data_IF_864465196054
#
_entry.id   IF_864465196054
#
_cell.length_a   1.000
_cell.length_b   1.000
_cell.length_c   1.000
_cell.angle_alpha   90.00
_cell.angle_beta   90.00
_cell.angle_gamma   90.00
#
_symmetry.space_group_name_H-M   'P 1'
#
loop_
_entity.id
_entity.type
_entity.pdbx_description
1 polymer ?
#
# COMPACT_ATOMS: atom_id res chain seq x y z
N UNK A 1 0.18 23.47 9.75
CA UNK A 1 -1.33 21.92 9.51
C UNK A 1 -1.57 22.29 10.57
N UNK A 2 -3.09 22.49 9.98
CA UNK A 2 -4.38 22.24 11.77
C UNK A 2 -4.19 21.02 12.43
N UNK A 3 -3.93 21.21 13.98
CA UNK A 3 -4.09 19.87 14.60
C UNK A 3 -5.18 18.82 14.94
N UNK A 4 -6.43 19.81 14.70
CA UNK A 4 -7.58 18.96 14.37
C UNK A 4 -8.13 18.16 13.09
N UNK A 5 -7.03 18.61 12.22
CA UNK A 5 -6.96 18.41 10.85
C UNK A 5 -6.50 16.70 10.58
N UNK A 6 -5.37 17.19 11.64
CA UNK A 6 -4.15 15.85 11.58
C UNK A 6 -5.00 14.54 12.45
N UNK A 7 -5.21 14.98 13.42
CA UNK A 7 -6.12 14.58 14.30
C UNK A 7 -7.32 13.39 13.99
N UNK A 8 -8.06 14.17 13.18
CA UNK A 8 -9.16 13.47 12.04
C UNK A 8 -8.50 12.50 11.37
N UNK A 9 -7.74 12.82 10.58
CA UNK A 9 -6.92 12.57 9.70
C UNK A 9 -6.46 10.59 10.53
N UNK A 10 -5.61 11.14 11.22
CA UNK A 10 -5.12 9.95 12.21
C UNK A 10 -6.62 8.53 12.82
N UNK A 11 -7.42 9.38 13.50
CA UNK A 11 -8.49 8.82 13.62
C UNK A 11 -9.08 7.82 12.41
N UNK A 12 -9.68 8.82 11.23
CA UNK A 12 -9.90 8.16 10.22
C UNK A 12 -8.84 6.41 10.29
N UNK A 13 -7.58 7.01 9.81
CA UNK A 13 -6.92 5.65 9.21
C UNK A 13 -7.14 4.96 10.36
N UNK A 14 -7.08 4.88 11.89
CA UNK A 14 -7.16 4.13 12.51
C UNK A 14 -8.54 3.23 12.86
N UNK A 15 -9.78 3.63 12.38
CA UNK A 15 -11.00 3.32 12.05
C UNK A 15 -11.16 2.04 10.92
N UNK A 16 -10.49 2.70 9.88
CA UNK A 16 -10.38 1.77 8.58
C UNK A 16 -9.78 0.67 8.71
N UNK A 17 -8.30 0.67 9.27
CA UNK A 17 -7.50 -0.31 9.51
C UNK A 17 -8.16 -1.30 10.57
N UNK A 18 -9.18 -0.80 11.51
CA UNK A 18 -10.03 -1.90 12.59
C UNK A 18 -11.07 -2.21 11.80
N UNK A 19 -11.43 -2.07 10.68
CA UNK A 19 -12.62 -2.47 10.26
C UNK A 19 -12.00 -3.42 8.98
N UNK A 20 -11.10 -2.96 8.55
CA UNK A 20 -10.32 -4.12 7.71
C UNK A 20 -10.03 -5.26 8.70
N UNK A 21 -9.47 -5.34 9.85
CA UNK A 21 -8.83 -6.21 10.81
C UNK A 21 -9.73 -7.28 10.87
N UNK A 22 -11.46 -7.10 11.24
CA UNK A 22 -12.41 -6.94 11.80
C UNK A 22 -13.40 -7.97 9.96
N UNK A 23 -13.69 -7.18 9.51
CA UNK A 23 -14.18 -7.64 8.47
C UNK A 23 -13.30 -8.93 7.44
N UNK A 24 -11.95 -8.62 7.37
CA UNK A 24 -11.16 -9.42 6.48
C UNK A 24 -10.35 -10.68 7.34
N UNK A 25 -10.36 -10.15 8.57
CA UNK A 25 -9.34 -11.24 9.41
C UNK A 25 -8.61 -11.71 9.00
N UNK A 26 -7.37 -10.94 8.57
CA UNK A 26 -6.26 -10.92 8.12
C UNK A 26 -5.35 -11.91 8.90
N UNK A 27 -4.40 -12.93 8.44
CA UNK A 27 -3.59 -13.96 8.94
C UNK A 27 -2.38 -13.42 8.15
N UNK A 28 -1.06 -14.14 9.36
CA UNK A 28 0.13 -13.67 9.08
C UNK A 28 0.41 -14.14 7.32
N UNK A 29 -0.27 -15.23 7.10
CA UNK A 29 -0.06 -16.36 5.67
C UNK A 29 -0.12 -15.58 4.63
N UNK A 30 -1.55 -14.18 4.77
CA UNK A 30 -2.22 -13.55 4.02
C UNK A 30 -1.46 -12.62 3.10
N UNK A 31 -1.27 -12.50 1.83
CA UNK A 31 -0.34 -11.71 1.36
C UNK A 31 -1.68 -10.08 0.67
N UNK A 32 -1.19 -9.48 1.06
CA UNK A 32 -1.82 -7.44 1.06
C UNK A 32 -1.12 -7.13 -0.72
N UNK A 33 -2.01 -7.01 -1.72
CA UNK A 33 -1.90 -5.82 -2.74
C UNK A 33 -1.87 -4.55 -2.50
N UNK A 34 -1.22 -3.85 -2.09
CA UNK A 34 -1.87 -2.15 -1.86
C UNK A 34 -1.90 -1.48 -3.71
N UNK A 35 -2.91 -1.53 -4.69
CA UNK A 35 -2.80 -0.54 -5.91
C UNK A 35 -2.88 0.72 -5.32
N UNK A 36 -2.06 1.53 -5.82
CA UNK A 36 -2.15 2.89 -6.05
C UNK A 36 -1.16 3.15 -4.86
N UNK A 37 -0.46 2.52 -3.99
CA UNK A 37 0.34 3.22 -2.92
C UNK A 37 1.36 4.12 -3.77
N UNK A 38 1.23 5.48 -2.28
CA UNK A 38 2.42 6.30 -2.72
C UNK A 38 3.15 6.38 -1.18
N UNK A 39 4.58 7.43 -1.33
CA UNK A 39 4.99 7.88 0.37
C UNK A 39 3.95 8.78 0.26
N UNK A 40 3.90 8.96 1.99
CA UNK A 40 3.13 10.54 2.24
C UNK A 40 3.22 11.54 2.12
N UNK A 41 2.36 11.65 1.08
CA UNK A 41 2.34 13.23 0.44
C UNK A 41 2.27 14.35 1.63
N UNK A 42 3.17 14.46 1.93
CA UNK A 42 2.77 15.83 2.57
C UNK A 42 2.04 16.17 4.22
N UNK A 43 1.84 15.17 5.10
CA UNK A 43 1.57 15.62 6.28
C UNK A 43 0.87 14.35 7.34
N UNK A 44 0.83 13.55 6.49
CA UNK A 44 0.09 11.83 7.67
C UNK A 44 0.90 11.02 7.12
N UNK A 45 2.13 10.87 7.71
CA UNK A 45 2.54 9.10 8.38
C UNK A 45 1.57 8.33 8.61
N UNK A 46 0.56 8.13 8.40
CA UNK A 46 -0.16 6.71 9.21
C UNK A 46 -1.33 6.52 7.77
N UNK A 47 -0.79 5.56 7.46
CA UNK A 47 -0.93 4.52 6.48
C UNK A 47 -0.93 3.47 6.58
N UNK A 48 -1.72 2.06 6.21
CA UNK A 48 -2.15 1.19 5.93
C UNK A 48 -0.84 0.30 6.31
N UNK A 49 0.64 0.81 5.62
CA UNK A 49 1.31 0.03 6.46
C UNK A 49 2.37 0.03 7.63
N UNK A 50 1.70 1.60 8.09
CA UNK A 50 2.31 1.90 9.61
C UNK A 50 1.48 1.42 10.50
N UNK A 51 0.06 0.95 9.83
CA UNK A 51 -0.61 -0.11 11.24
C UNK A 51 -0.49 -1.59 11.54
N UNK A 52 0.11 -1.93 9.88
CA UNK A 52 0.15 -3.58 9.63
C UNK A 52 1.22 -4.24 10.44
N UNK A 53 0.91 -4.99 11.47
CA UNK A 53 2.22 -5.91 11.95
C UNK A 53 2.45 -6.70 10.80
N UNK A 54 2.60 -7.11 10.00
CA UNK A 54 3.07 -8.36 9.08
C UNK A 54 3.72 -7.52 7.16
N UNK A 55 4.22 -6.33 7.80
CA UNK A 55 5.25 -5.66 6.86
C UNK A 55 5.32 -6.37 5.64
N UNK A 56 6.10 -7.22 5.82
CA UNK A 56 6.58 -8.40 5.17
C UNK A 56 5.84 -8.82 4.01
N UNK A 57 4.44 -9.17 4.22
CA UNK A 57 3.76 -9.79 3.48
C UNK A 57 2.80 -8.48 3.03
N UNK A 58 3.17 -7.12 3.00
CA UNK A 58 2.65 -6.07 1.75
C UNK A 58 3.50 -6.22 0.82
N UNK A 59 2.80 -5.84 -0.53
CA UNK A 59 3.46 -5.49 -1.67
C UNK A 59 2.54 -4.23 -2.16
N UNK A 60 2.94 -3.03 -2.26
CA UNK A 60 2.71 -1.86 -2.80
C UNK A 60 2.83 -1.31 -3.95
N UNK A 61 2.28 -0.60 -4.76
CA UNK A 61 2.72 0.57 -5.54
C UNK A 61 1.66 0.69 -6.66
N UNK A 62 2.14 1.44 -8.09
CA UNK A 62 1.52 1.56 -9.08
C UNK A 62 2.27 2.03 -10.06
N UNK A 63 1.82 2.70 -11.15
CA UNK A 63 2.11 3.10 -12.41
C UNK A 63 3.77 3.88 -12.29
N UNK A 64 3.58 5.04 -11.27
CA UNK A 64 4.23 6.35 -11.22
C UNK A 64 5.76 5.53 -10.42
N UNK A 65 7.06 5.36 -10.96
CA UNK A 65 8.42 5.27 -10.56
C UNK A 65 8.46 5.88 -9.11
N UNK A 66 8.15 7.25 -9.56
CA UNK A 66 8.81 8.26 -8.33
C UNK A 66 8.14 7.97 -7.19
N UNK A 67 6.95 7.62 -7.54
CA UNK A 67 5.76 7.51 -5.50
C UNK A 67 6.35 6.07 -5.74
N UNK A 68 6.62 5.26 -6.30
CA UNK A 68 6.89 3.64 -5.33
C UNK A 68 8.31 4.18 -5.09
N UNK A 69 9.39 4.54 -5.52
CA UNK A 69 10.30 4.74 -5.23
C UNK A 69 10.07 5.47 -3.63
N UNK A 70 9.34 6.83 -3.26
CA UNK A 70 8.98 7.40 -2.57
C UNK A 70 8.23 6.47 -1.03
N UNK A 71 7.06 5.90 -1.65
CA UNK A 71 6.76 4.92 -0.79
C UNK A 71 7.42 3.32 -0.12
N UNK A 72 8.33 3.01 -0.84
CA UNK A 72 9.75 2.42 -0.47
C UNK A 72 10.22 2.72 0.48
N UNK A 73 10.43 4.17 0.52
CA UNK A 73 11.58 4.66 0.93
C UNK A 73 10.76 4.90 2.62
N UNK A 74 9.51 5.37 2.50
CA UNK A 74 8.61 5.75 3.57
C UNK A 74 7.86 4.62 4.40
N UNK A 75 8.29 3.28 4.25
CA UNK A 75 7.73 2.01 4.91
C UNK A 75 8.46 0.78 4.40
N UNK A 76 9.56 0.91 5.54
CA UNK A 76 11.14 0.07 5.22
C UNK A 76 10.01 -1.53 5.47
N UNK A 77 9.87 -2.47 5.40
CA UNK A 77 9.48 -3.52 4.97
C UNK A 77 8.88 -4.11 4.18
N UNK A 78 8.47 -3.25 3.58
CA UNK A 78 7.27 -3.64 2.70
C UNK A 78 7.81 -3.71 1.23
N UNK A 79 7.13 -4.73 0.43
CA UNK A 79 7.44 -4.67 -1.20
C UNK A 79 6.89 -3.34 -1.97
N UNK A 80 7.92 -3.21 -3.16
CA UNK A 80 7.70 -1.68 -3.80
C UNK A 80 7.66 -2.42 -4.82
N UNK A 81 6.96 -2.67 -6.00
CA UNK A 81 6.49 -2.22 -7.42
C UNK A 81 5.74 -1.28 -8.12
N UNK A 82 6.16 -1.51 -9.43
CA UNK A 82 5.70 -0.22 -10.71
C UNK A 82 5.20 -1.43 -11.45
N UNK A 83 3.36 -0.93 -11.36
CA UNK A 83 2.51 -2.24 -11.92
C UNK A 83 1.36 -1.02 -12.14
N UNK A 84 0.46 -1.48 -13.45
CA UNK A 84 -0.62 -0.62 -13.61
C UNK A 84 -1.63 -1.60 -12.85
N UNK A 85 -2.34 -1.21 -12.11
CA UNK A 85 -3.41 -1.58 -11.21
C UNK A 85 -4.51 -2.53 -11.75
N UNK A 86 -4.93 -2.41 -13.34
CA UNK A 86 -6.09 -2.64 -14.22
C UNK A 86 -5.46 -3.43 -14.63
N UNK A 87 -4.26 -3.83 -15.00
CA UNK A 87 -3.41 -5.18 -15.67
C UNK A 87 -2.57 -6.16 -14.91
N UNK A 88 -2.75 -5.75 -13.57
CA UNK A 88 -2.13 -6.85 -12.55
C UNK A 88 -2.83 -7.74 -12.77
N UNK A 89 -2.55 -8.98 -12.94
CA UNK A 89 -2.88 -10.70 -13.17
C UNK A 89 -2.94 -11.22 -11.56
N UNK A 90 -4.23 -11.12 -11.36
CA UNK A 90 -4.46 -12.13 -9.64
C UNK A 90 -3.88 -13.36 -9.54
N UNK A 91 -2.96 -13.52 -10.70
CA UNK A 91 -2.15 -15.00 -10.09
C UNK A 91 -0.65 -14.97 -8.84
N UNK A 92 -0.82 -15.69 -8.28
CA UNK A 92 0.31 -15.51 -7.37
C UNK A 92 1.86 -15.66 -8.22
N UNK A 93 1.82 -16.03 -9.55
CA UNK A 93 2.82 -16.78 -10.53
C UNK A 93 3.21 -14.77 -11.16
N UNK A 94 2.45 -14.31 -11.39
CA UNK A 94 2.95 -12.90 -11.96
C UNK A 94 3.86 -12.26 -11.42
N UNK A 95 3.39 -11.35 -10.13
CA UNK A 95 3.80 -10.82 -9.17
C UNK A 95 5.55 -10.85 -8.93
N UNK A 96 6.17 -12.00 -9.49
CA UNK A 96 7.70 -11.71 -9.08
C UNK A 96 8.62 -11.16 -10.26
N UNK A 97 7.93 -10.40 -11.36
CA UNK A 97 8.76 -10.22 -12.38
C UNK A 97 8.61 -8.38 -12.39
N UNK A 98 9.58 -7.56 -12.28
CA UNK A 98 9.65 -6.62 -11.84
C UNK A 98 8.95 -5.01 -12.73
N UNK A 99 8.74 -5.62 -13.79
CA UNK A 99 7.67 -4.54 -14.36
C UNK A 99 6.49 -5.37 -15.11
N UNK A 100 5.14 -5.27 -14.79
CA UNK A 100 4.17 -4.70 -15.76
C UNK A 100 4.16 -3.50 -16.51
N UNK A 101 3.95 -3.69 -17.84
CA UNK A 101 3.54 -2.94 -18.68
C UNK A 101 2.21 -3.36 -19.48
N UNK A 102 1.14 -2.98 -19.24
CA UNK A 102 0.33 -3.10 -20.47
C UNK A 102 0.81 -2.32 -21.54
N UNK A 103 0.42 -3.23 -22.75
CA UNK A 103 0.40 -2.48 -23.80
C UNK A 103 -1.30 -2.33 -24.23
N UNK A 104 -1.40 -1.01 -23.81
CA UNK A 104 -3.01 -0.74 -24.13
C UNK A 104 -2.84 0.06 -25.62
N UNK A 105 -3.38 -0.89 -26.16
CA UNK A 105 -3.54 0.03 -27.90
C UNK A 105 -5.19 0.86 -27.89
#
# INVERSE_FOLDING_TARGET
MNKLFSYLHTKSREEKFRLFVKLLKPTPAMHILNVGASGPNFAFAEQFESLYEHRDQVTGGGISLSEVRDYRRSFPGVKALVFDGLCTPLSRQELRRDLFQCSHR
#
